data_IF_895440306328
#
_entry.id   IF_895440306328
#
_cell.length_a   1.000
_cell.length_b   1.000
_cell.length_c   1.000
_cell.angle_alpha   90.00
_cell.angle_beta   90.00
_cell.angle_gamma   90.00
#
_symmetry.space_group_name_H-M   'P 1'
#
loop_
_entity.id
_entity.type
_entity.pdbx_description
1 polymer ?
#
# COMPACT_ATOMS: atom_id res chain seq x y z
N UNK A 1 28.06 -49.83 -10.48
CA UNK A 1 28.70 -48.36 -11.08
C UNK A 1 27.48 -48.12 -11.46
N UNK A 2 26.64 -46.69 -10.63
CA UNK A 2 25.55 -46.40 -10.93
C UNK A 2 25.41 -45.35 -10.22
N UNK A 3 25.70 -43.74 -11.19
CA UNK A 3 25.93 -42.13 -10.99
C UNK A 3 25.07 -41.57 -10.06
N UNK A 4 24.76 -41.09 -8.67
CA UNK A 4 23.98 -40.08 -8.35
C UNK A 4 24.36 -38.75 -8.61
N UNK A 5 24.36 -38.08 -10.01
CA UNK A 5 24.63 -37.22 -10.51
C UNK A 5 23.31 -36.40 -11.08
N UNK A 6 21.81 -36.75 -10.88
CA UNK A 6 20.50 -36.82 -11.42
C UNK A 6 20.02 -36.22 -10.49
N UNK A 7 19.59 -36.77 -8.92
CA UNK A 7 18.85 -35.75 -7.93
C UNK A 7 19.94 -34.30 -7.24
N UNK A 8 20.68 -33.83 -7.93
CA UNK A 8 21.25 -32.36 -7.57
C UNK A 8 20.87 -31.63 -8.59
N UNK A 9 20.88 -32.00 -9.71
CA UNK A 9 20.04 -30.94 -11.05
C UNK A 9 19.12 -30.60 -10.76
N UNK A 10 17.70 -31.66 -9.64
CA UNK A 10 16.62 -31.86 -9.95
C UNK A 10 16.00 -30.61 -8.89
N UNK A 11 16.71 -30.37 -7.79
CA UNK A 11 16.73 -29.44 -6.88
C UNK A 11 16.86 -28.41 -7.08
N UNK A 12 17.90 -27.70 -8.08
CA UNK A 12 18.12 -26.37 -8.44
C UNK A 12 17.07 -25.82 -9.37
N UNK A 13 16.11 -26.71 -10.10
CA UNK A 13 15.11 -26.53 -11.11
C UNK A 13 13.87 -26.10 -10.50
N UNK A 14 13.89 -26.37 -9.21
CA UNK A 14 12.44 -26.35 -8.18
C UNK A 14 12.97 -25.49 -7.32
N UNK A 15 13.97 -25.06 -7.20
CA UNK A 15 14.42 -23.88 -6.56
C UNK A 15 13.56 -22.53 -7.32
N UNK A 16 14.38 -22.49 -8.65
CA UNK A 16 13.97 -21.66 -9.89
C UNK A 16 12.74 -21.49 -10.06
N UNK A 17 12.07 -22.52 -9.92
CA UNK A 17 10.54 -22.63 -10.37
C UNK A 17 9.87 -21.47 -9.43
N UNK A 18 10.16 -21.38 -7.94
CA UNK A 18 9.62 -20.85 -6.84
C UNK A 18 9.70 -19.69 -6.97
N UNK A 19 11.21 -18.88 -7.19
CA UNK A 19 11.61 -17.13 -7.38
C UNK A 19 10.74 -16.66 -8.61
N UNK A 20 10.22 -17.61 -9.62
CA UNK A 20 9.51 -17.08 -11.13
C UNK A 20 7.85 -17.12 -10.72
N UNK A 21 7.70 -17.45 -9.39
CA UNK A 21 6.24 -17.43 -9.47
C UNK A 21 5.90 -16.47 -8.32
N UNK A 22 6.39 -15.63 -7.25
CA UNK A 22 6.92 -14.88 -6.48
C UNK A 22 6.68 -12.98 -7.43
N UNK A 23 6.47 -12.62 -8.62
CA UNK A 23 6.55 -11.76 -8.98
C UNK A 23 4.93 -11.29 -9.48
N UNK A 24 4.12 -12.09 -8.64
CA UNK A 24 2.51 -11.53 -9.37
C UNK A 24 2.67 -10.30 -7.54
N UNK A 25 3.38 -9.43 -7.82
CA UNK A 25 3.19 -8.05 -7.15
C UNK A 25 2.74 -7.13 -7.46
N UNK A 26 1.89 -6.48 -7.05
CA UNK A 26 0.84 -5.39 -7.43
C UNK A 26 1.39 -4.84 -7.93
N UNK A 27 1.32 -4.54 -9.42
CA UNK A 27 1.93 -3.07 -10.05
C UNK A 27 1.06 -1.64 -9.93
N UNK A 28 1.33 -1.01 -10.01
CA UNK A 28 1.67 0.37 -10.11
C UNK A 28 -0.01 0.34 -10.82
N UNK A 29 -1.18 1.43 -10.39
CA UNK A 29 -2.56 1.24 -11.50
C UNK A 29 -2.48 1.59 -13.05
N UNK A 30 -2.93 0.23 -13.50
CA UNK A 30 -3.23 0.84 -14.65
C UNK A 30 -3.84 1.83 -15.36
N UNK A 31 -4.59 2.45 -14.33
CA UNK A 31 -5.41 3.68 -14.84
C UNK A 31 -4.57 4.88 -14.65
N UNK A 32 -4.64 6.11 -15.27
CA UNK A 32 -4.03 7.41 -15.54
C UNK A 32 -4.85 8.35 -14.60
N UNK A 33 -3.90 8.93 -13.54
CA UNK A 33 -5.10 10.28 -12.99
C UNK A 33 -5.94 10.95 -13.87
N UNK A 34 -5.20 11.83 -15.11
CA UNK A 34 -6.29 12.05 -15.74
C UNK A 34 -7.51 11.20 -16.42
N UNK A 35 -7.30 10.14 -16.59
CA UNK A 35 -8.25 8.61 -16.94
C UNK A 35 -9.66 8.92 -15.85
N UNK A 36 -8.69 8.69 -14.74
CA UNK A 36 -9.66 8.43 -13.31
C UNK A 36 -10.62 9.66 -12.87
N UNK A 37 -10.29 11.01 -13.35
CA UNK A 37 -10.87 12.17 -13.01
C UNK A 37 -11.90 11.98 -14.19
N UNK A 38 -11.70 11.64 -15.48
CA UNK A 38 -12.37 11.85 -16.59
C UNK A 38 -14.11 10.87 -16.50
N UNK A 39 -13.50 9.60 -15.60
CA UNK A 39 -14.07 8.57 -15.34
C UNK A 39 -15.41 9.19 -14.25
N UNK A 40 -14.45 9.77 -13.13
CA UNK A 40 -15.66 10.61 -11.80
C UNK A 40 -16.04 11.58 -12.77
N UNK A 41 -16.55 12.37 -13.51
CA UNK A 41 -16.77 13.54 -14.24
C UNK A 41 -17.90 13.18 -14.82
N UNK A 42 -17.71 11.48 -15.26
CA UNK A 42 -18.66 10.95 -16.61
C UNK A 42 -19.76 9.96 -15.78
N UNK A 43 -19.39 9.66 -14.25
CA UNK A 43 -19.83 8.82 -13.66
C UNK A 43 -21.09 9.58 -12.77
N UNK A 44 -22.56 8.99 -12.79
CA UNK A 44 -23.53 9.33 -12.22
C UNK A 44 -23.84 8.60 -10.60
N UNK A 45 -22.99 7.66 -10.91
CA UNK A 45 -23.01 7.28 -9.42
C UNK A 45 -21.55 6.81 -9.28
N UNK A 46 -21.90 7.56 -7.70
CA UNK A 46 -20.24 8.28 -7.22
C UNK A 46 -20.63 7.96 -5.57
N UNK A 47 -20.31 7.09 -4.93
CA UNK A 47 -20.66 6.98 -3.05
C UNK A 47 -19.87 8.03 -2.92
N UNK A 48 -20.90 8.70 -1.90
CA UNK A 48 -20.11 9.95 -1.04
C UNK A 48 -20.01 11.05 -2.21
N UNK A 49 -20.32 11.14 -3.09
CA UNK A 49 -20.39 12.24 -4.40
C UNK A 49 -20.57 13.81 -3.61
N UNK A 50 -19.41 14.44 -3.93
CA UNK A 50 -19.43 15.87 -3.38
C UNK A 50 -20.20 16.51 -4.34
N UNK A 51 -20.49 16.36 -6.00
CA UNK A 51 -21.47 16.69 -6.47
C UNK A 51 -22.63 15.89 -6.96
N UNK A 52 -23.33 15.30 -6.19
CA UNK A 52 -24.19 14.56 -6.37
C UNK A 52 -25.28 15.17 -7.92
N UNK A 53 -25.44 13.82 -8.43
CA UNK A 53 -26.59 14.15 -9.66
C UNK A 53 -27.67 13.72 -9.18
N UNK A 54 -29.08 14.72 -8.66
CA UNK A 54 -29.86 14.59 -8.74
C UNK A 54 -30.14 12.75 -9.52
N UNK A 55 -31.32 12.11 -9.00
CA UNK A 55 -31.69 11.07 -9.46
C UNK A 55 -32.77 11.04 -10.85
N UNK A 56 -31.94 10.42 -12.20
CA UNK A 56 -32.08 10.85 -13.35
C UNK A 56 -31.75 11.75 -14.78
N UNK A 57 -30.44 12.35 -13.83
CA UNK A 57 -29.75 13.13 -14.79
C UNK A 57 -28.93 12.09 -15.34
N UNK A 58 -28.13 12.32 -16.80
CA UNK A 58 -27.16 11.55 -17.54
C UNK A 58 -25.90 11.84 -17.39
N UNK A 59 -25.09 11.06 -17.38
CA UNK A 59 -23.67 11.20 -17.28
C UNK A 59 -23.39 13.05 -18.51
N UNK A 60 -24.10 12.88 -19.95
CA UNK A 60 -24.29 14.28 -20.47
C UNK A 60 -24.43 15.71 -19.42
N UNK A 61 -25.60 15.86 -18.84
CA UNK A 61 -25.69 16.57 -17.89
C UNK A 61 -24.91 17.22 -16.90
N UNK A 62 -24.45 16.02 -16.12
CA UNK A 62 -22.91 16.09 -15.03
C UNK A 62 -22.02 16.81 -15.79
N UNK A 63 -21.79 16.46 -16.77
CA UNK A 63 -20.40 17.02 -17.72
C UNK A 63 -20.96 18.60 -18.03
N UNK A 64 -22.30 18.70 -18.37
CA UNK A 64 -22.73 20.24 -18.66
C UNK A 64 -22.98 21.27 -17.73
N UNK A 65 -23.30 20.51 -16.77
CA UNK A 65 -23.08 21.34 -15.04
C UNK A 65 -21.63 21.46 -14.54
N UNK A 66 -20.98 20.48 -14.75
CA UNK A 66 -19.45 20.55 -14.52
C UNK A 66 -18.83 22.00 -15.54
N UNK A 67 -19.58 22.12 -16.39
CA UNK A 67 -18.68 22.97 -17.73
C UNK A 67 -19.19 24.38 -17.50
N UNK A 68 -20.15 23.97 -16.47
CA UNK A 68 -21.22 25.67 -16.76
C UNK A 68 -20.22 26.24 -15.93
N UNK A 69 -19.67 25.60 -14.55
CA UNK A 69 -19.47 26.00 -13.17
C UNK A 69 -17.65 26.40 -13.26
N UNK A 70 -17.16 25.51 -13.93
CA UNK A 70 -16.01 24.98 -13.33
C UNK A 70 -14.81 24.17 -15.21
N UNK A 71 -13.58 25.51 -14.95
CA UNK A 71 -12.86 25.02 -15.58
C UNK A 71 -12.33 23.37 -14.76
N UNK A 72 -11.72 22.35 -15.79
CA UNK A 72 -11.04 21.08 -15.58
C UNK A 72 -9.90 20.71 -14.53
N UNK A 73 -9.32 22.01 -14.11
CA UNK A 73 -8.44 22.30 -12.59
C UNK A 73 -9.36 22.69 -11.43
N UNK A 74 -10.03 23.61 -11.58
CA UNK A 74 -11.17 24.26 -11.25
C UNK A 74 -11.67 23.02 -10.43
N UNK A 75 -12.18 22.11 -11.28
CA UNK A 75 -13.35 21.09 -10.46
C UNK A 75 -12.59 20.41 -10.18
N UNK A 76 -10.95 19.78 -10.54
CA UNK A 76 -10.18 19.15 -10.11
C UNK A 76 -9.58 19.34 -8.06
N UNK A 77 -9.57 21.00 -8.25
CA UNK A 77 -9.32 22.05 -6.97
C UNK A 77 -10.15 21.31 -6.02
N UNK A 78 -11.59 21.87 -6.37
CA UNK A 78 -12.59 21.87 -5.47
C UNK A 78 -13.10 20.79 -5.74
N UNK A 79 -12.65 19.42 -5.73
CA UNK A 79 -12.90 17.80 -5.72
C UNK A 79 -11.86 17.84 -4.06
N UNK A 80 -10.38 17.83 -4.52
CA UNK A 80 -9.19 17.25 -3.85
C UNK A 80 -8.39 18.36 -2.81
N UNK A 81 -8.91 19.98 -2.54
CA UNK A 81 -8.16 20.54 -2.17
C UNK A 81 -8.92 20.02 -0.10
N UNK A 82 -7.81 20.71 0.90
CA UNK A 82 -8.14 21.13 1.95
C UNK A 82 -9.11 22.42 2.16
N UNK A 83 -10.07 21.95 2.68
CA UNK A 83 -10.97 22.91 2.94
C UNK A 83 -10.85 22.65 4.66
N UNK A 84 -10.95 24.07 5.26
CA UNK A 84 -10.81 24.34 6.69
C UNK A 84 -12.38 23.56 7.45
N UNK A 85 -12.20 23.18 8.69
CA UNK A 85 -12.84 22.64 9.45
C UNK A 85 -13.57 23.99 10.54
N UNK A 86 -13.95 24.67 9.54
CA UNK A 86 -14.61 25.97 10.47
C UNK A 86 -16.13 25.53 10.85
N UNK A 87 -16.52 25.93 11.98
CA UNK A 87 -18.49 25.74 11.87
C UNK A 87 -19.22 26.17 11.22
N UNK A 88 -18.82 26.95 10.35
CA UNK A 88 -19.78 28.44 9.66
C UNK A 88 -19.91 28.23 8.43
N UNK A 89 -19.07 27.67 7.54
CA UNK A 89 -18.57 27.84 6.09
C UNK A 89 -18.50 26.93 5.12
N UNK A 90 -18.20 25.49 5.80
CA UNK A 90 -17.64 24.65 4.63
C UNK A 90 -19.01 23.83 4.46
N UNK A 91 -19.54 23.30 3.02
CA UNK A 91 -20.57 22.66 2.47
C UNK A 91 -19.72 21.34 1.90
N UNK A 92 -19.74 19.98 2.07
CA UNK A 92 -20.63 19.46 3.56
C UNK A 92 -19.82 19.84 4.62
N UNK A 93 -20.56 20.09 5.88
CA UNK A 93 -20.33 20.48 7.35
C UNK A 93 -18.89 19.74 7.43
N UNK A 94 -17.89 19.95 8.27
CA UNK A 94 -16.64 19.23 8.44
C UNK A 94 -17.11 18.88 9.93
N UNK A 95 -17.65 17.48 9.94
CA UNK A 95 -18.49 16.70 11.37
C UNK A 95 -17.18 15.49 11.07
N UNK A 96 -15.65 15.64 11.92
CA UNK A 96 -14.91 14.62 12.68
C UNK A 96 -15.43 14.52 13.44
N UNK A 97 -15.34 12.72 13.68
CA UNK A 97 -16.00 11.71 14.67
C UNK A 97 -14.81 12.33 16.02
N UNK A 98 -14.98 11.47 17.20
CA UNK A 98 -14.21 11.78 18.45
C UNK A 98 -12.44 11.14 17.88
N UNK A 99 -12.46 9.83 17.36
CA UNK A 99 -10.99 9.46 17.32
C UNK A 99 -10.51 10.34 16.11
N UNK A 100 -10.62 11.04 15.26
CA UNK A 100 -10.31 12.22 14.45
C UNK A 100 -10.18 13.42 15.23
N UNK A 101 -10.84 13.79 16.03
CA UNK A 101 -10.88 14.81 17.07
C UNK A 101 -9.30 14.86 17.99
N UNK A 102 -9.13 13.55 18.60
CA UNK A 102 -8.11 13.05 19.65
C UNK A 102 -6.75 13.47 18.81
N UNK A 103 -6.98 11.80 17.36
CA UNK A 103 -5.53 12.46 16.88
C UNK A 103 -5.22 13.51 16.11
N UNK A 104 -5.87 14.77 16.04
CA UNK A 104 -5.72 16.06 15.75
C UNK A 104 -5.13 16.70 16.67
N UNK A 105 -5.57 16.44 18.05
CA UNK A 105 -5.55 17.20 19.32
C UNK A 105 -4.32 16.81 19.31
N UNK A 106 -3.69 15.50 19.81
CA UNK A 106 -2.57 14.78 19.72
C UNK A 106 -1.69 15.21 18.67
N UNK A 107 -1.65 15.27 17.62
CA UNK A 107 -0.51 15.62 16.50
C UNK A 107 -0.16 17.89 16.69
N UNK A 108 -1.60 17.98 16.75
CA UNK A 108 -1.56 19.67 16.56
C UNK A 108 -1.53 20.38 17.65
N UNK A 109 -1.77 19.94 18.65
CA UNK A 109 -2.03 20.94 19.86
C UNK A 109 -3.56 21.37 19.90
N UNK A 110 -3.73 22.45 21.33
CA UNK A 110 -5.03 23.14 21.60
C UNK A 110 -5.15 24.52 20.02
N UNK A 111 -4.04 24.77 19.72
CA UNK A 111 -3.87 25.32 18.80
C UNK A 111 -3.83 25.49 17.37
N UNK A 112 -4.45 24.11 17.44
CA UNK A 112 -3.64 23.33 15.87
C UNK A 112 -5.37 23.57 15.16
N UNK A 113 -5.09 23.18 13.56
CA UNK A 113 -6.26 23.54 12.99
C UNK A 113 -6.60 22.34 12.14
N UNK A 114 -7.73 21.78 11.92
CA UNK A 114 -8.08 20.91 11.29
C UNK A 114 -8.55 21.05 9.72
N UNK A 115 -7.73 20.27 8.76
CA UNK A 115 -9.04 20.61 7.73
C UNK A 115 -9.54 18.84 6.95
N UNK A 116 -10.52 19.14 5.93
CA UNK A 116 -10.87 18.09 5.51
C UNK A 116 -10.36 17.91 3.89
N UNK A 117 -10.32 17.17 3.32
CA UNK A 117 -10.80 16.59 2.14
C UNK A 117 -10.86 15.34 1.86
N UNK A 118 -11.61 15.25 -0.01
CA UNK A 118 -11.19 14.32 -0.58
C UNK A 118 -10.87 13.87 -1.25
N UNK A 119 -10.11 12.32 -1.11
CA UNK A 119 -9.66 11.65 -2.49
C UNK A 119 -10.71 10.75 -2.87
N UNK A 120 -10.57 10.56 -4.49
CA UNK A 120 -11.25 9.91 -5.16
C UNK A 120 -10.68 8.10 -5.46
N UNK A 121 -11.72 7.43 -4.95
CA UNK A 121 -10.65 5.99 -5.22
C UNK A 121 -11.84 5.11 -6.02
N UNK A 122 -10.99 4.12 -7.00
CA UNK A 122 -11.54 3.09 -7.79
C UNK A 122 -11.66 1.90 -6.71
N UNK A 123 -12.55 1.47 -6.27
CA UNK A 123 -12.68 -0.14 -5.78
C UNK A 123 -12.14 -0.77 -6.87
N UNK A 124 -12.10 -2.12 -6.59
CA UNK A 124 -11.51 -3.49 -7.26
C UNK A 124 -12.61 -3.83 -8.09
N UNK A 125 -13.78 -3.56 -7.61
CA UNK A 125 -15.32 -3.46 -8.21
C UNK A 125 -15.68 -3.02 -9.08
N UNK A 126 -14.68 -2.23 -9.55
CA UNK A 126 -14.74 -0.61 -10.42
C UNK A 126 -16.11 0.66 -9.58
N UNK A 127 -16.68 0.45 -8.50
CA UNK A 127 -17.21 1.54 -8.37
C UNK A 127 -16.42 2.72 -7.57
N UNK A 128 -16.85 3.65 -7.95
CA UNK A 128 -16.39 5.37 -7.54
C UNK A 128 -16.69 5.34 -6.04
N UNK A 129 -15.73 6.25 -5.32
CA UNK A 129 -15.55 6.67 -3.90
C UNK A 129 -15.42 7.61 -3.74
N UNK A 130 -15.85 8.85 -3.00
CA UNK A 130 -15.14 10.08 -2.09
C UNK A 130 -14.61 9.69 -1.06
N UNK A 131 -13.39 9.47 -0.98
CA UNK A 131 -13.48 9.34 1.16
C UNK A 131 -12.65 10.51 1.08
N UNK A 132 -13.12 10.74 2.91
CA UNK A 132 -13.09 11.87 3.27
C UNK A 132 -12.42 11.52 4.36
N UNK A 133 -10.43 12.41 4.05
CA UNK A 133 -9.60 12.17 5.00
C UNK A 133 -9.53 13.94 5.31
N UNK A 134 -8.70 13.60 6.41
CA UNK A 134 -8.52 14.99 7.10
C UNK A 134 -7.09 15.48 7.17
N UNK A 135 -6.41 16.35 7.48
CA UNK A 135 -5.65 17.43 7.93
C UNK A 135 -5.05 17.96 8.97
N UNK A 136 -4.40 17.61 10.17
CA UNK A 136 -3.94 18.82 11.18
C UNK A 136 -3.06 19.25 10.55
N UNK A 137 -3.26 20.84 11.05
CA UNK A 137 -1.55 21.70 11.29
C UNK A 137 -1.42 22.24 12.35
N UNK A 138 -0.42 21.71 12.80
CA UNK A 138 0.59 22.74 14.02
C UNK A 138 0.38 23.85 13.92
N UNK A 139 0.58 24.44 15.02
CA UNK A 139 1.24 26.01 14.98
C UNK A 139 2.23 26.41 14.05
N UNK A 140 3.50 24.72 14.03
CA UNK A 140 4.53 25.43 13.33
C UNK A 140 4.39 25.13 11.76
N UNK A 141 3.30 24.82 11.49
CA UNK A 141 3.07 24.29 10.13
C UNK A 141 3.14 23.21 9.99
N UNK A 142 3.65 22.33 10.70
CA UNK A 142 3.80 20.88 10.59
C UNK A 142 2.62 20.40 9.94
N UNK A 143 2.14 19.09 9.32
CA UNK A 143 1.12 18.42 8.97
C UNK A 143 0.90 17.03 9.38
N UNK A 144 -0.39 16.22 8.95
CA UNK A 144 -0.63 15.50 9.06
C UNK A 144 -1.64 14.70 8.42
N UNK A 145 -1.75 13.71 7.99
CA UNK A 145 -2.95 13.17 7.99
C UNK A 145 -3.39 12.04 8.55
N UNK A 146 -4.78 12.23 8.48
CA UNK A 146 -5.53 11.40 9.55
C UNK A 146 -6.65 10.83 8.96
N UNK A 147 -6.88 9.51 8.65
CA UNK A 147 -8.41 8.80 8.26
C UNK A 147 -9.31 8.77 9.05
N UNK A 148 -10.43 8.18 9.04
CA UNK A 148 -11.97 7.74 9.49
C UNK A 148 -11.65 7.54 10.61
N UNK A 149 -10.79 6.79 10.76
CA UNK A 149 -10.52 5.86 12.40
C UNK A 149 -9.64 6.53 13.55
N UNK A 150 -8.62 7.79 12.83
CA UNK A 150 -8.02 8.19 13.80
C UNK A 150 -6.70 7.86 13.54
N UNK A 151 -6.59 7.06 12.80
CA UNK A 151 -4.91 6.95 12.55
C UNK A 151 -4.17 8.02 11.80
N UNK A 152 -2.71 8.12 11.94
CA UNK A 152 -1.84 9.88 11.78
C UNK A 152 -0.91 8.97 11.32
N UNK A 153 -0.90 9.79 9.79
CA UNK A 153 0.49 9.72 9.04
C UNK A 153 1.18 10.89 8.68
N UNK A 154 2.16 10.85 8.90
CA UNK A 154 2.98 12.11 8.87
C UNK A 154 4.28 12.16 7.79
N UNK A 155 4.48 10.74 7.58
CA UNK A 155 5.14 10.50 6.07
C UNK A 155 4.75 10.64 4.87
N UNK A 156 3.59 11.67 4.90
CA UNK A 156 2.54 12.13 3.54
C UNK A 156 2.08 10.71 3.05
N UNK A 157 2.26 10.73 0.96
CA UNK A 157 1.41 9.62 0.39
C UNK A 157 2.13 8.51 0.67
N UNK A 158 2.93 8.10 1.47
CA UNK A 158 3.86 7.07 0.97
C UNK A 158 3.30 6.34 2.52
N UNK A 159 3.86 6.68 3.16
CA UNK A 159 2.96 6.41 4.54
C UNK A 159 1.65 6.30 5.04
N UNK A 160 0.72 6.70 4.28
CA UNK A 160 -0.58 6.76 4.13
C UNK A 160 -0.41 5.16 3.76
N UNK A 161 0.04 5.03 2.66
CA UNK A 161 -0.31 4.07 1.52
C UNK A 161 0.57 2.95 2.11
N UNK A 162 1.54 2.46 3.28
CA UNK A 162 1.81 1.56 3.81
C UNK A 162 1.41 1.02 4.33
N UNK A 163 0.45 1.80 5.90
CA UNK A 163 -0.57 1.77 6.77
C UNK A 163 -1.20 1.95 6.95
N UNK A 164 -2.22 2.09 6.17
CA UNK A 164 -3.69 2.60 6.21
C UNK A 164 -4.31 1.06 6.12
N UNK A 165 -5.66 1.11 6.50
CA UNK A 165 -6.35 -0.10 6.41
C UNK A 165 -7.83 0.13 6.26
N UNK A 166 -8.17 1.17 5.34
CA UNK A 166 -9.03 1.51 4.83
C UNK A 166 -8.87 1.19 3.27
N UNK A 167 -8.15 1.33 2.30
CA UNK A 167 -7.71 0.92 1.64
C UNK A 167 -6.88 -0.94 1.16
N UNK A 168 -7.48 -1.61 -0.48
CA UNK A 168 -7.24 -2.59 -0.47
C UNK A 168 -5.57 -2.00 -1.32
N UNK A 169 -4.82 -3.37 -1.57
CA UNK A 169 -3.78 -3.36 -2.65
C UNK A 169 -4.63 -2.73 -4.02
N UNK A 170 -5.42 -3.13 -4.66
CA UNK A 170 -6.34 -3.27 -6.14
C UNK A 170 -6.94 -1.92 -6.15
N UNK A 171 -7.16 -1.12 -5.16
CA UNK A 171 -7.57 0.31 -4.95
C UNK A 171 -7.08 1.01 -5.70
N UNK A 172 -7.37 2.31 -6.19
CA UNK A 172 -6.63 3.64 -7.53
C UNK A 172 -7.10 4.31 -6.66
N UNK A 173 -6.44 5.36 -5.58
CA UNK A 173 -6.78 6.51 -5.24
C UNK A 173 -6.40 7.69 -6.60
N UNK A 174 -6.64 8.33 -6.93
CA UNK A 174 -6.68 9.87 -7.21
C UNK A 174 -6.53 10.87 -6.15
N UNK A 175 -5.30 11.21 -5.99
CA UNK A 175 -4.96 12.38 -4.65
C UNK A 175 -4.19 13.67 -5.09
N UNK A 176 -3.63 14.65 -4.76
CA UNK A 176 -2.81 15.66 -4.71
C UNK A 176 -1.10 14.56 -4.31
N UNK A 177 -0.20 15.03 -4.75
CA UNK A 177 1.12 13.79 -4.00
C UNK A 177 1.44 14.43 -2.74
N UNK A 178 1.66 15.68 -2.73
CA UNK A 178 0.99 15.91 -1.15
C UNK A 178 0.12 16.17 -0.43
N UNK A 179 -0.44 15.02 -0.16
CA UNK A 179 -2.23 14.56 0.43
C UNK A 179 -1.92 15.41 1.68
N UNK A 180 -1.38 15.24 2.87
CA UNK A 180 -1.29 16.42 3.89
C UNK A 180 -1.08 17.87 3.59
N UNK A 181 -1.03 18.20 2.21
CA UNK A 181 -0.35 19.43 2.41
C UNK A 181 -1.52 20.01 2.14
N UNK A 182 -2.29 21.80 2.86
CA UNK A 182 -3.14 22.72 2.93
C UNK A 182 -2.58 23.77 1.73
N UNK A 183 -3.23 24.18 1.23
CA UNK A 183 -4.85 23.82 0.71
C UNK A 183 -4.82 22.35 -0.16
N UNK A 184 -3.54 21.89 -0.28
CA UNK A 184 -2.90 20.87 -1.25
C UNK A 184 -3.00 20.82 -3.01
N UNK A 185 -1.90 21.88 -2.81
CA UNK A 185 -1.24 22.47 -4.17
C UNK A 185 -0.59 21.33 -4.97
N UNK A 186 -0.33 21.53 -6.05
CA UNK A 186 0.31 20.73 -6.86
C UNK A 186 -0.11 19.73 -8.15
N UNK A 187 1.18 18.89 -8.60
CA UNK A 187 0.66 17.61 -8.88
C UNK A 187 -0.34 16.60 -8.31
N UNK A 188 -1.25 16.32 -9.41
CA UNK A 188 -2.24 15.47 -8.59
C UNK A 188 -1.92 14.14 -9.24
N UNK A 189 -1.94 12.14 -8.69
CA UNK A 189 -1.12 11.40 -8.94
C UNK A 189 -2.93 10.44 -8.81
N UNK A 190 -2.42 8.86 -9.61
CA UNK A 190 -3.19 8.08 -9.35
C UNK A 190 -2.41 6.97 -8.88
N UNK A 191 -2.40 6.37 -7.71
CA UNK A 191 -1.71 5.55 -6.98
C UNK A 191 -2.73 4.18 -6.00
N UNK A 192 -1.50 3.53 -6.01
CA UNK A 192 -2.32 1.74 -5.36
C UNK A 192 -3.09 2.19 -4.02
N UNK A 193 -4.05 2.11 -3.17
CA UNK A 193 -4.58 2.55 -2.36
C UNK A 193 -3.95 1.92 -0.66
N UNK A 194 -3.31 0.56 -0.87
CA UNK A 194 -2.25 0.11 -0.55
C UNK A 194 -1.21 -0.50 -0.98
N UNK A 195 0.57 -0.39 -0.55
CA UNK A 195 1.68 -0.76 -1.01
C UNK A 195 1.50 -1.95 -0.55
N UNK A 196 1.99 -3.02 -1.40
CA UNK A 196 1.72 -4.31 -1.11
C UNK A 196 3.14 -4.54 -0.28
N UNK A 197 2.76 -5.39 0.76
CA UNK A 197 3.97 -5.98 1.96
C UNK A 197 5.17 -6.16 1.18
N UNK A 198 6.26 -6.27 1.18
CA UNK A 198 7.03 -6.81 0.17
C UNK A 198 7.85 -7.42 1.52
N UNK A 199 7.59 -9.14 1.20
CA UNK A 199 7.60 -10.27 1.90
C UNK A 199 9.02 -10.82 1.60
N UNK A 200 9.85 -10.42 -0.32
CA UNK A 200 10.48 -10.83 -0.18
C UNK A 200 11.92 -10.81 -0.16
N UNK A 201 12.30 -10.24 0.92
CA UNK A 201 13.73 -10.05 1.82
C UNK A 201 13.49 -11.14 2.72
N UNK A 202 12.10 -11.59 3.26
CA UNK A 202 12.01 -12.66 3.93
C UNK A 202 12.12 -13.81 3.60
N UNK A 203 11.66 -13.87 2.43
CA UNK A 203 11.89 -15.68 1.68
C UNK A 203 12.81 -15.57 1.10
N UNK A 204 13.63 -14.70 0.68
CA UNK A 204 15.07 -14.99 -0.18
C UNK A 204 16.00 -15.03 1.63
N UNK A 205 15.56 -14.38 2.48
CA UNK A 205 16.56 -14.67 3.65
C UNK A 205 16.48 -16.16 4.23
N UNK A 206 15.19 -16.71 4.60
CA UNK A 206 14.72 -17.54 4.87
C UNK A 206 14.96 -19.16 3.96
N UNK A 207 14.92 -18.91 2.58
CA UNK A 207 15.36 -19.59 1.86
C UNK A 207 17.27 -20.19 1.92
N UNK A 208 17.62 -18.90 2.30
CA UNK A 208 18.98 -18.82 2.10
C UNK A 208 19.31 -19.86 4.06
N UNK A 209 18.71 -19.44 4.57
CA UNK A 209 19.31 -20.20 6.01
C UNK A 209 18.06 -21.78 6.03
N UNK A 210 17.81 -22.23 5.12
CA UNK A 210 17.38 -23.65 5.15
C UNK A 210 18.74 -24.36 4.10
N UNK A 211 18.97 -23.29 2.94
CA UNK A 211 19.71 -24.40 1.75
C UNK A 211 21.42 -24.46 1.96
N UNK A 212 21.76 -23.42 2.87
CA UNK A 212 23.15 -23.53 3.01
C UNK A 212 23.40 -24.66 4.56
N UNK A 213 23.19 -24.79 5.37
CA UNK A 213 23.06 -25.58 6.43
C UNK A 213 22.62 -27.60 5.72
N UNK A 214 21.91 -27.54 5.00
CA UNK A 214 21.72 -28.84 4.02
C UNK A 214 22.83 -29.26 3.43
N UNK A 215 23.19 -28.02 2.59
CA UNK A 215 24.71 -28.05 1.29
C UNK A 215 25.64 -28.30 2.45
N UNK A 216 26.22 -27.82 3.29
CA UNK A 216 26.93 -27.81 4.39
C UNK A 216 26.98 -29.23 5.15
N UNK A 217 26.32 -29.89 5.39
CA UNK A 217 26.12 -31.22 6.08
C UNK A 217 26.05 -31.95 5.13
N UNK A 218 25.85 -31.58 3.58
CA UNK A 218 26.11 -33.08 2.69
C UNK A 218 27.21 -32.56 2.19
N UNK A 219 28.32 -31.85 2.11
CA UNK A 219 29.22 -31.43 2.02
C UNK A 219 30.36 -32.59 3.20
N UNK A 220 30.19 -32.26 4.20
CA UNK A 220 30.52 -32.79 5.30
C UNK A 220 30.70 -34.16 5.55
N UNK A 221 29.90 -34.76 4.88
CA UNK A 221 29.02 -36.60 5.20
C UNK A 221 30.18 -36.88 3.88
N UNK A 222 30.63 -36.25 2.86
CA UNK A 222 31.40 -36.85 1.82
C UNK A 222 32.91 -36.58 1.67
N UNK A 223 33.36 -35.86 2.75
CA UNK A 223 34.50 -35.49 3.06
C UNK A 223 35.06 -36.13 4.32
N UNK A 224 34.00 -36.47 5.01
CA UNK A 224 34.50 -37.41 6.30
C UNK A 224 35.59 -38.23 5.96
N UNK A 225 36.58 -38.82 6.29
CA UNK A 225 37.39 -39.52 6.25
C UNK A 225 36.96 -40.66 6.70
N UNK A 226 36.75 -42.14 5.75
CA UNK A 226 36.28 -43.33 6.65
C UNK A 226 37.40 -43.69 7.66
N UNK A 227 37.46 -43.60 8.67
CA UNK A 227 37.86 -44.62 10.00
C UNK A 227 37.85 -45.75 9.73
N UNK A 228 38.61 -46.53 8.69
CA UNK A 228 38.73 -47.81 8.72
C UNK A 228 38.88 -48.40 10.49
N UNK A 229 37.98 -48.66 11.06
CA UNK A 229 38.17 -49.48 11.88
C UNK A 229 38.89 -50.65 12.22
N UNK A 230 40.56 -50.54 12.38
CA UNK A 230 41.26 -51.41 12.61
C UNK A 230 41.09 -52.40 13.67
N UNK A 231 40.26 -53.34 13.39
CA UNK A 231 40.73 -54.46 14.36
C UNK A 231 41.59 -54.85 15.17
N UNK A 232 42.20 -54.32 16.51
CA UNK A 232 43.12 -55.04 16.80
C UNK A 232 43.32 -56.54 17.01
N UNK A 233 43.51 -56.99 16.85
CA UNK A 233 43.87 -59.02 16.94
C UNK A 233 45.06 -58.90 18.31
N UNK A 234 43.79 -59.61 19.50
CA UNK A 234 44.27 -59.78 20.86
C UNK A 234 45.48 -60.81 20.83
N UNK A 235 46.72 -60.48 21.13
CA UNK A 235 47.52 -61.88 21.22
C UNK A 235 47.73 -62.88 22.06
N UNK A 236 47.47 -64.19 21.60
CA UNK A 236 47.07 -65.17 22.48
C UNK A 236 48.18 -65.60 23.17
N UNK A 237 47.68 -65.78 24.80
CA UNK A 237 49.10 -66.16 25.78
C UNK A 237 49.21 -67.40 25.20
N UNK A 238 50.29 -67.93 25.42
CA UNK A 238 51.31 -69.20 25.66
C UNK A 238 50.86 -69.87 26.62
N UNK A 239 50.54 -70.96 26.58
CA UNK A 239 50.72 -72.41 27.66
C UNK A 239 51.71 -73.22 27.59
N UNK A 240 52.13 -73.26 28.61
CA UNK A 240 53.36 -74.57 28.66
C UNK A 240 54.68 -74.86 28.13
#
# INVERSE_FOLDING_TARGET
MTRPRFAARAAVLAALSVVLLSSCGSSEPEISGPELFREYTRSTDVENDKFPTDDGRSSEDRLANFAAYYTPEQLQYALLAATPCDDTATEPPCSPNASVRQAAKDFAGASGTLYQRSVLVKREDKSLELVTLYVARSADKKTALIDSDGATYTGGLDDFRRHNDIFDVDDTILTPQGIDSVPGEGKIVAVSGHTPVNWVPWVVGGAAVVVLPVAGVAAGRRLAPRRRIRTRRSPQSPAA
#
